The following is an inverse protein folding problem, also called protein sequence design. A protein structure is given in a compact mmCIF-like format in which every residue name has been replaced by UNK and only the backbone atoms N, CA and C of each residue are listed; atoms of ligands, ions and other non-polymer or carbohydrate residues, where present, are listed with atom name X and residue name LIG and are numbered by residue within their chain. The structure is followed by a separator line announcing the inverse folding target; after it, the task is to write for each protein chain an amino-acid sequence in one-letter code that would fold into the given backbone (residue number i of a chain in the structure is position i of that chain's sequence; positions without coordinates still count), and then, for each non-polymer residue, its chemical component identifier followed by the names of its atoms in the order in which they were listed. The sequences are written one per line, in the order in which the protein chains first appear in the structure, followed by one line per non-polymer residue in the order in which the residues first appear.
data_IF_342653339773
#
_entry.id   IF_342653339773
#
_cell.length_a   1.000
_cell.length_b   1.000
_cell.length_c   1.000
_cell.angle_alpha   90.00
_cell.angle_beta   90.00
_cell.angle_gamma   90.00
#
_symmetry.space_group_name_H-M   'P 1'
#
loop_
_entity.id
_entity.type
_entity.pdbx_description
1 polymer ?
#
# COMPACT_ATOMS: atom_id res chain seq x y z
N UNK A 1 45.79 -16.86 -11.63
CA UNK A 1 46.38 -17.07 -13.18
C UNK A 1 47.40 -16.90 -13.48
N UNK A 2 47.87 -15.19 -14.04
CA UNK A 2 48.74 -14.68 -14.67
C UNK A 2 50.45 -15.64 -14.35
N UNK A 3 50.61 -16.45 -12.99
CA UNK A 3 51.71 -16.83 -12.46
C UNK A 3 51.45 -18.53 -13.10
N UNK A 4 50.72 -19.05 -13.34
CA UNK A 4 49.89 -20.31 -14.11
C UNK A 4 50.66 -20.30 -15.40
N UNK A 5 50.35 -19.23 -16.22
CA UNK A 5 50.65 -18.78 -17.71
C UNK A 5 51.65 -18.74 -17.74
N UNK A 6 52.22 -17.88 -17.42
CA UNK A 6 53.70 -17.96 -17.28
C UNK A 6 54.87 -19.22 -17.54
N UNK A 7 54.15 -20.46 -16.64
CA UNK A 7 54.76 -21.32 -16.41
C UNK A 7 54.77 -22.39 -17.49
N UNK A 8 53.79 -22.22 -17.89
CA UNK A 8 53.16 -22.95 -19.11
C UNK A 8 53.80 -22.80 -20.43
N UNK A 9 54.10 -21.15 -20.66
CA UNK A 9 54.86 -20.59 -21.70
C UNK A 9 56.21 -20.58 -21.67
N UNK A 10 56.90 -20.63 -20.50
CA UNK A 10 57.91 -21.04 -20.01
C UNK A 10 58.35 -22.49 -20.51
N UNK A 11 57.40 -23.29 -20.31
CA UNK A 11 57.59 -25.22 -20.69
C UNK A 11 57.94 -25.42 -21.61
N UNK A 12 57.13 -24.61 -22.17
CA UNK A 12 57.14 -24.78 -24.17
C UNK A 12 58.33 -24.41 -24.85
N UNK A 13 59.04 -23.24 -24.13
CA UNK A 13 60.15 -22.67 -24.73
C UNK A 13 61.78 -23.50 -24.12
N UNK A 14 61.72 -24.57 -23.11
CA UNK A 14 62.69 -25.07 -23.03
C UNK A 14 62.46 -26.59 -22.10
N UNK A 15 61.98 -27.82 -23.17
CA UNK A 15 61.47 -28.86 -23.33
C UNK A 15 62.74 -30.07 -22.47
N UNK A 16 62.34 -29.72 -20.77
CA UNK A 16 63.24 -30.64 -20.36
C UNK A 16 62.87 -32.24 -19.84
N UNK A 17 63.13 -33.45 -19.47
CA UNK A 17 62.52 -34.37 -19.41
C UNK A 17 61.36 -34.31 -18.25
N UNK A 18 61.43 -33.20 -17.18
CA UNK A 18 60.19 -32.97 -16.01
C UNK A 18 59.12 -32.33 -16.91
N UNK A 19 59.18 -31.50 -18.12
CA UNK A 19 58.06 -30.60 -18.30
C UNK A 19 56.74 -31.61 -18.90
N UNK A 20 56.36 -32.63 -19.11
CA UNK A 20 55.07 -33.30 -19.08
C UNK A 20 54.34 -33.25 -17.79
N UNK A 21 54.99 -33.39 -16.60
CA UNK A 21 54.42 -33.00 -15.17
C UNK A 21 54.49 -31.72 -14.72
N UNK A 22 55.22 -31.04 -15.12
CA UNK A 22 54.86 -29.40 -15.42
C UNK A 22 53.20 -28.62 -15.67
N UNK A 23 53.81 -29.54 -16.82
CA UNK A 23 52.58 -28.65 -18.02
C UNK A 23 51.31 -30.01 -17.32
N UNK A 24 51.54 -30.90 -17.19
CA UNK A 24 50.49 -31.11 -16.09
C UNK A 24 49.69 -31.16 -14.94
N UNK A 25 50.66 -30.62 -13.85
CA UNK A 25 50.08 -30.06 -12.95
C UNK A 25 49.97 -28.21 -13.39
N UNK A 26 50.38 -27.66 -13.88
CA UNK A 26 49.69 -26.62 -14.07
C UNK A 26 48.40 -26.45 -14.98
N UNK A 27 47.99 -27.48 -16.03
CA UNK A 27 46.77 -28.17 -16.44
C UNK A 27 45.54 -27.88 -15.09
N UNK A 28 46.29 -28.62 -14.23
CA UNK A 28 45.36 -29.33 -13.16
C UNK A 28 45.05 -27.53 -12.24
N UNK A 29 45.80 -27.19 -12.03
CA UNK A 29 45.68 -26.30 -11.57
C UNK A 29 44.89 -24.69 -12.26
N UNK A 30 45.26 -24.40 -13.19
CA UNK A 30 44.22 -24.02 -14.04
C UNK A 30 42.87 -24.29 -14.18
N UNK A 31 42.60 -25.49 -13.94
CA UNK A 31 40.85 -26.08 -14.69
C UNK A 31 40.53 -26.02 -12.65
N UNK A 32 41.02 -26.38 -11.74
CA UNK A 32 40.63 -26.06 -10.13
C UNK A 32 40.29 -24.61 -9.92
N UNK A 33 41.05 -23.46 -10.23
CA UNK A 33 41.31 -22.06 -10.54
C UNK A 33 39.75 -22.06 -11.08
N UNK A 34 40.13 -21.93 -12.59
CA UNK A 34 38.93 -22.46 -13.46
C UNK A 34 37.45 -22.77 -12.72
N UNK A 35 37.74 -23.98 -12.13
CA UNK A 35 36.12 -24.53 -11.85
C UNK A 35 36.15 -23.85 -10.28
N UNK A 36 36.86 -23.19 -9.48
CA UNK A 36 36.56 -22.17 -8.27
C UNK A 36 36.24 -20.92 -8.91
N UNK A 37 36.73 -19.85 -9.73
CA UNK A 37 35.82 -19.46 -10.60
C UNK A 37 34.56 -19.14 -10.85
N UNK A 38 34.05 -20.47 -11.55
CA UNK A 38 32.87 -20.98 -11.99
C UNK A 38 31.81 -21.12 -10.72
N UNK A 39 32.35 -21.68 -9.69
CA UNK A 39 31.56 -22.17 -8.71
C UNK A 39 31.40 -20.80 -8.13
N UNK A 40 32.09 -19.65 -7.69
CA UNK A 40 32.11 -18.53 -7.21
C UNK A 40 31.25 -17.62 -7.87
N UNK A 41 31.88 -17.66 -9.68
CA UNK A 41 30.62 -16.81 -10.68
C UNK A 41 29.51 -17.38 -10.31
N UNK A 42 29.15 -18.81 -10.21
CA UNK A 42 27.91 -19.16 -10.29
C UNK A 42 27.58 -18.58 -8.68
N UNK A 43 26.92 -17.90 -8.14
CA UNK A 43 25.87 -17.08 -7.44
C UNK A 43 25.07 -17.83 -7.07
N UNK A 44 25.38 -18.26 -5.78
CA UNK A 44 24.29 -18.89 -5.10
C UNK A 44 23.40 -18.90 -5.72
N UNK A 45 22.43 -19.84 -6.52
CA UNK A 45 21.22 -20.16 -7.07
C UNK A 45 19.96 -19.88 -5.75
N UNK A 46 20.64 -20.46 -4.56
CA UNK A 46 19.84 -20.22 -3.42
C UNK A 46 19.85 -18.79 -3.42
N UNK A 47 19.14 -18.17 -4.11
CA UNK A 47 18.40 -16.75 -3.66
C UNK A 47 17.45 -17.55 -2.31
N UNK A 48 18.29 -16.90 -1.07
CA UNK A 48 17.84 -16.52 0.28
C UNK A 48 16.70 -16.45 -0.15
N UNK A 49 15.19 -17.58 -0.22
CA UNK A 49 14.22 -17.02 -0.33
C UNK A 49 13.74 -15.84 -0.22
N UNK A 50 12.42 -15.63 -0.62
CA UNK A 50 11.76 -13.96 0.20
C UNK A 50 10.96 -15.18 1.09
N UNK A 51 10.28 -14.30 2.73
CA UNK A 51 9.70 -15.23 3.23
C UNK A 51 8.26 -15.21 2.22
N UNK A 52 7.51 -16.18 1.78
CA UNK A 52 6.39 -15.65 0.73
C UNK A 52 5.08 -15.31 1.67
N UNK A 53 5.39 -15.34 3.25
CA UNK A 53 4.40 -14.76 4.31
C UNK A 53 4.85 -13.35 4.12
N UNK A 54 5.09 -12.57 3.46
CA UNK A 54 5.71 -11.29 3.66
C UNK A 54 4.47 -10.84 2.62
N UNK A 55 3.88 -11.86 1.55
CA UNK A 55 3.14 -11.14 0.28
C UNK A 55 1.95 -10.96 0.76
N UNK A 56 1.37 -11.94 1.67
CA UNK A 56 0.02 -12.26 1.39
C UNK A 56 -0.63 -11.54 2.42
N UNK A 57 -0.12 -10.74 3.35
CA UNK A 57 -0.62 -10.08 4.35
C UNK A 57 -1.12 -8.51 3.81
N UNK A 58 -2.24 -8.15 4.23
CA UNK A 58 -2.85 -6.83 3.31
C UNK A 58 -3.76 -6.43 4.33
N UNK A 59 -3.61 -5.20 5.38
CA UNK A 59 -5.06 -4.58 5.25
C UNK A 59 -5.85 -4.64 4.95
N UNK A 60 -7.06 -5.47 5.01
CA UNK A 60 -8.64 -5.10 4.76
C UNK A 60 -9.28 -3.94 5.06
N UNK A 61 -9.20 -2.75 4.06
CA UNK A 61 -10.05 -1.71 4.64
C UNK A 61 -11.95 -2.03 4.20
N UNK A 62 -12.06 -3.01 3.86
CA UNK A 62 -14.07 -3.21 3.25
C UNK A 62 -13.97 -2.18 2.60
N UNK A 63 -15.51 -1.38 2.45
CA UNK A 63 -15.60 -0.60 1.65
C UNK A 63 -15.15 0.66 2.02
N UNK A 64 -14.23 1.35 1.27
CA UNK A 64 -13.70 2.84 1.80
C UNK A 64 -15.08 3.94 1.42
N UNK A 65 -15.00 4.65 2.67
CA UNK A 65 -15.51 5.85 2.85
C UNK A 65 -17.05 5.60 2.70
N UNK A 66 -17.32 3.80 2.91
CA UNK A 66 -18.54 3.75 2.77
C UNK A 66 -19.81 4.20 4.03
N UNK A 67 -18.86 4.77 5.40
CA UNK A 67 -19.32 5.27 6.19
C UNK A 67 -19.91 6.52 6.03
N UNK A 68 -19.51 7.65 5.22
CA UNK A 68 -20.08 8.73 4.69
C UNK A 68 -22.08 8.33 4.28
N UNK A 69 -22.14 7.65 4.20
CA UNK A 69 -23.02 7.13 3.71
C UNK A 69 -24.31 7.40 5.08
N UNK A 70 -24.09 7.62 6.44
CA UNK A 70 -24.21 7.35 7.55
C UNK A 70 -24.41 8.75 7.86
N UNK A 71 -23.66 9.72 7.41
CA UNK A 71 -24.00 10.78 8.26
C UNK A 71 -24.94 11.37 7.64
N UNK A 72 -25.11 12.99 8.37
CA UNK A 72 -25.86 13.96 8.02
C UNK A 72 -26.04 14.85 7.03
N UNK A 73 -26.56 15.97 6.65
CA UNK A 73 -26.45 16.93 6.35
C UNK A 73 -25.39 18.00 6.81
N UNK A 74 -24.47 18.51 6.71
CA UNK A 74 -23.64 19.62 7.08
C UNK A 74 -22.77 19.32 8.13
N UNK A 75 -22.77 17.46 8.20
CA UNK A 75 -21.40 17.10 9.04
C UNK A 75 -19.72 16.88 8.31
N UNK A 76 -19.84 17.77 7.04
CA UNK A 76 -18.36 17.92 6.68
C UNK A 76 -17.01 18.00 7.51
N UNK A 77 -17.09 17.87 8.80
CA UNK A 77 -15.64 18.10 9.76
C UNK A 77 -15.96 16.29 9.61
N UNK A 78 -16.84 15.70 9.74
CA UNK A 78 -16.52 14.05 9.81
C UNK A 78 -16.34 13.62 8.44
N UNK A 79 -17.11 14.22 7.78
CA UNK A 79 -16.96 12.92 6.25
C UNK A 79 -15.54 13.41 5.94
N UNK A 80 -14.73 14.77 5.95
CA UNK A 80 -13.27 14.70 6.08
C UNK A 80 -12.29 13.85 6.83
N UNK A 81 -12.93 13.89 7.93
CA UNK A 81 -11.79 12.67 9.19
C UNK A 81 -12.35 11.62 8.58
N UNK A 82 -13.39 11.11 8.37
CA UNK A 82 -13.63 9.36 7.65
C UNK A 82 -12.91 9.08 6.51
N UNK A 83 -13.12 9.99 5.47
CA UNK A 83 -12.31 10.08 4.57
C UNK A 83 -10.66 10.33 4.75
N UNK A 84 -10.17 11.20 5.27
CA UNK A 84 -9.00 10.88 5.53
C UNK A 84 -7.98 9.68 6.24
N UNK A 85 -9.08 9.16 7.20
CA UNK A 85 -8.81 7.85 7.85
C UNK A 85 -8.92 6.47 6.90
N UNK A 86 -9.57 6.60 6.10
CA UNK A 86 -9.52 5.64 5.28
C UNK A 86 -8.52 5.79 3.67
N UNK A 87 -8.00 7.06 3.54
CA UNK A 87 -6.89 7.38 2.23
C UNK A 87 -5.92 6.62 3.33
N UNK A 88 -5.56 7.13 4.70
CA UNK A 88 -4.43 6.81 5.36
C UNK A 88 -4.17 5.11 5.38
N UNK A 89 -5.34 4.88 5.60
CA UNK A 89 -5.18 3.17 5.90
C UNK A 89 -4.81 2.60 4.44
N UNK A 90 -5.53 2.88 2.82
CA UNK A 90 -5.12 2.80 1.75
C UNK A 90 -3.27 2.95 1.30
N UNK A 91 -2.67 4.35 2.46
CA UNK A 91 -1.90 4.83 2.34
C UNK A 91 -0.96 3.64 2.55
N UNK A 92 -1.24 3.25 3.71
CA UNK A 92 -0.31 2.28 4.60
C UNK A 92 -0.28 0.72 3.77
N UNK A 93 -1.40 0.28 2.84
CA UNK A 93 -1.19 0.05 2.07
C UNK A 93 -0.74 -0.55 1.15
N UNK A 94 -0.38 0.82 0.31
CA UNK A 94 0.47 1.42 -0.44
C UNK A 94 1.99 1.39 -0.17
N UNK A 95 2.32 1.80 0.94
CA UNK A 95 3.95 1.44 2.02
C UNK A 95 4.10 -0.22 1.89
N UNK A 96 3.13 -0.46 2.14
CA UNK A 96 3.56 -2.27 1.92
C UNK A 96 3.65 -2.49 0.66
N UNK A 97 3.07 -2.43 -0.29
CA UNK A 97 3.19 -2.37 -1.61
C UNK A 97 4.34 -2.03 -2.18
N UNK A 98 5.42 -1.14 -1.55
CA UNK A 98 6.62 -0.02 -1.56
C UNK A 98 7.58 -1.36 -0.92
N UNK A 99 7.08 -1.67 0.26
CA UNK A 99 8.17 -2.16 0.71
C UNK A 99 8.41 -3.41 0.43
N UNK A 100 7.81 -4.60 -0.32
CA UNK A 100 7.33 -5.45 -1.13
C UNK A 100 8.15 -5.43 -2.16
N UNK A 101 8.10 -4.00 -3.04
CA UNK A 101 9.11 -4.17 -4.41
C UNK A 101 10.31 -3.83 -4.29
N UNK A 102 10.41 -3.11 -3.50
CA UNK A 102 11.85 -2.82 -2.92
C UNK A 102 12.73 -3.84 -2.82
N UNK A 103 12.35 -4.93 -1.92
CA UNK A 103 12.95 -6.51 -1.60
C UNK A 103 13.19 -7.03 -2.96
N UNK A 104 12.56 -6.68 -4.33
CA UNK A 104 12.99 -7.26 -5.24
C UNK A 104 13.84 -6.11 -5.76
N UNK A 105 14.19 -5.45 -5.80
CA UNK A 105 15.10 -4.73 -6.34
C UNK A 105 16.47 -5.16 -6.03
N UNK A 106 17.59 -5.34 -7.30
CA UNK A 106 18.65 -5.83 -7.14
C UNK A 106 18.72 -7.36 -7.00
N UNK A 107 17.90 -7.78 -7.10
CA UNK A 107 17.77 -9.61 -6.87
C UNK A 107 17.12 -10.02 -8.18
N UNK A 108 18.36 -10.91 -8.52
CA UNK A 108 18.39 -12.15 -9.47
C UNK A 108 17.52 -12.19 -9.66
N UNK A 109 16.87 -12.55 -11.32
CA UNK A 109 15.87 -13.24 -11.56
C UNK A 109 14.26 -11.51 -11.72
N UNK A 110 14.91 -10.74 -11.04
CA UNK A 110 14.05 -9.41 -10.91
C UNK A 110 14.53 -8.07 -11.37
N UNK A 111 15.61 -8.08 -12.23
CA UNK A 111 16.58 -7.01 -13.29
C UNK A 111 15.29 -6.36 -13.85
N UNK A 112 14.16 -6.52 -14.37
CA UNK A 112 13.17 -6.21 -14.70
C UNK A 112 12.50 -4.83 -14.23
N UNK A 113 12.09 -5.47 -12.78
CA UNK A 113 11.50 -4.45 -11.63
C UNK A 113 12.42 -3.62 -11.10
N UNK A 114 13.81 -3.39 -11.64
CA UNK A 114 15.07 -2.89 -10.60
C UNK A 114 14.94 -1.53 -12.15
N UNK A 115 15.03 -1.96 -13.44
CA UNK A 115 15.18 -1.60 -14.87
C UNK A 115 13.96 -0.35 -14.58
N UNK A 116 12.96 -0.84 -14.37
CA UNK A 116 11.79 -0.49 -14.92
C UNK A 116 11.29 0.44 -13.50
N UNK A 117 12.13 0.51 -12.77
CA UNK A 117 12.05 1.69 -11.33
C UNK A 117 10.68 1.38 -10.42
N UNK A 118 10.17 -0.17 -10.57
CA UNK A 118 9.12 0.10 -10.37
C UNK A 118 8.95 0.53 -8.74
N UNK A 119 9.86 0.51 -7.67
CA UNK A 119 9.88 0.50 -6.17
C UNK A 119 9.63 2.39 -6.58
N UNK A 120 9.87 3.23 -6.95
CA UNK A 120 9.86 4.89 -7.19
C UNK A 120 8.23 4.99 -7.72
N UNK A 121 7.84 4.28 -8.80
CA UNK A 121 6.31 4.51 -9.45
C UNK A 121 5.60 4.80 -8.08
N UNK A 122 5.89 3.31 -7.07
CA UNK A 122 4.77 2.93 -5.57
C UNK A 122 5.10 3.85 -5.02
N UNK A 123 6.42 4.53 -4.78
CA UNK A 123 6.74 5.49 -3.62
C UNK A 123 6.42 6.79 -4.21
N UNK A 124 5.91 6.90 -5.61
CA UNK A 124 4.90 8.14 -5.55
C UNK A 124 3.62 8.08 -5.55
N UNK A 125 2.89 7.02 -6.02
CA UNK A 125 1.73 6.53 -5.41
C UNK A 125 1.61 6.60 -4.06
N UNK A 126 2.41 6.14 -3.27
CA UNK A 126 2.50 6.56 -1.56
C UNK A 126 2.38 7.89 -1.15
N UNK A 127 3.45 8.89 -1.65
CA UNK A 127 3.78 10.44 -1.77
C UNK A 127 2.06 10.99 -1.56
N UNK A 128 1.37 10.51 -3.35
CA UNK A 128 -0.07 11.23 -3.47
C UNK A 128 -0.72 10.73 -2.67
N UNK A 129 -0.78 9.95 -2.25
CA UNK A 129 -2.43 9.19 -1.31
C UNK A 129 -1.99 10.14 -0.16
N UNK A 130 -0.77 9.78 0.44
CA UNK A 130 -0.53 10.79 1.80
C UNK A 130 -0.88 12.05 1.73
N UNK A 131 -0.55 12.81 0.67
CA UNK A 131 -0.45 14.27 0.08
C UNK A 131 -2.10 14.73 0.51
N UNK A 132 -3.02 13.91 -0.17
CA UNK A 132 -4.37 13.78 -0.57
C UNK A 132 -4.79 14.01 1.58
N UNK A 133 -4.74 12.76 1.72
CA UNK A 133 -5.02 12.57 2.60
C UNK A 133 -5.10 13.32 4.41
N UNK A 134 -3.03 14.07 3.62
CA UNK A 134 -3.13 15.18 4.68
C UNK A 134 -3.67 16.83 4.21
N UNK A 135 -4.03 16.77 3.28
CA UNK A 135 -4.79 18.01 2.71
C UNK A 135 -5.87 17.86 3.07
N UNK A 136 -6.83 17.02 3.30
CA UNK A 136 -8.32 16.74 3.94
C UNK A 136 -8.41 17.14 4.81
N UNK A 137 -7.29 16.23 6.14
CA UNK A 137 -7.34 16.20 7.39
C UNK A 137 -6.80 18.36 7.86
N UNK A 138 -5.94 18.61 6.87
CA UNK A 138 -5.73 20.03 7.25
C UNK A 138 -6.80 20.92 6.85
N UNK A 139 -7.41 20.86 6.17
CA UNK A 139 -8.77 21.74 5.35
C UNK A 139 -9.69 21.82 5.99
N UNK A 140 -10.20 20.45 7.05
CA UNK A 140 -10.67 19.63 7.92
C UNK A 140 -12.14 19.87 7.24
N UNK A 141 -12.30 19.87 5.73
CA UNK A 141 -13.20 19.97 4.47
C UNK A 141 -13.39 19.06 3.79
N UNK A 142 -14.23 18.60 3.07
CA UNK A 142 -13.96 17.29 1.99
C UNK A 142 -14.83 18.58 0.57
N UNK A 143 -13.59 18.60 -0.27
CA UNK A 143 -14.11 19.50 -0.89
C UNK A 143 -14.03 18.67 -2.74
N UNK A 144 -15.10 19.34 -3.97
CA UNK A 144 -14.82 18.45 -4.82
C UNK A 144 -14.05 17.73 -5.54
N UNK A 145 -12.90 18.63 -6.00
CA UNK A 145 -10.79 18.73 -6.07
C UNK A 145 -10.69 17.50 -5.69
N UNK A 146 -10.50 16.83 -4.54
CA UNK A 146 -10.10 15.64 -3.71
C UNK A 146 -10.50 14.80 -4.92
N UNK A 147 -11.20 14.40 -5.59
CA UNK A 147 -12.11 13.13 -6.28
C UNK A 147 -11.16 12.78 -7.23
N UNK A 148 -11.00 14.22 -8.66
CA UNK A 148 -9.82 13.92 -9.70
C UNK A 148 -8.65 12.92 -9.14
N UNK A 149 -8.06 13.99 -7.90
CA UNK A 149 -6.42 13.38 -6.76
C UNK A 149 -6.77 12.15 -6.86
N UNK A 150 -7.96 11.35 -6.31
CA UNK A 150 -8.01 10.00 -5.70
C UNK A 150 -8.18 9.42 -7.47
N UNK A 151 -8.70 9.63 -7.90
CA UNK A 151 -8.82 8.85 -9.39
C UNK A 151 -7.35 8.98 -10.27
N UNK A 152 -6.78 10.07 -10.22
CA UNK A 152 -5.61 9.96 -10.48
C UNK A 152 -4.60 8.83 -9.42
N UNK A 153 -4.65 8.63 -8.60
CA UNK A 153 -3.93 7.70 -7.93
C UNK A 153 -4.12 6.50 -7.84
N UNK A 154 -5.75 5.88 -7.98
CA UNK A 154 -5.93 4.83 -8.69
C UNK A 154 -5.71 4.65 -10.29
N UNK A 155 -5.58 5.58 -11.22
CA UNK A 155 -5.18 5.02 -12.75
C UNK A 155 -3.25 4.72 -12.35
N UNK A 156 -3.15 5.46 -11.50
CA UNK A 156 -1.70 5.22 -11.01
C UNK A 156 -1.27 3.71 -10.42
N UNK A 157 -2.46 3.12 -9.69
CA UNK A 157 -2.22 2.01 -9.15
C UNK A 157 -2.02 0.88 -10.23
N UNK A 158 -3.69 1.13 -11.10
CA UNK A 158 -3.42 0.28 -12.38
C UNK A 158 -2.79 0.03 -13.28
N UNK A 159 -2.04 1.41 -13.28
CA UNK A 159 -0.29 1.42 -14.49
C UNK A 159 0.48 0.13 -13.78
N UNK A 160 0.72 0.48 -12.56
CA UNK A 160 1.74 -0.60 -11.50
C UNK A 160 1.31 -1.77 -11.80
N UNK A 161 0.09 -2.13 -11.76
CA UNK A 161 -0.47 -3.66 -11.64
C UNK A 161 -0.32 -4.49 -13.57
N UNK A 162 -0.61 -3.42 -14.19
CA UNK A 162 -0.15 -3.68 -15.74
C UNK A 162 1.39 -3.90 -15.81
N UNK A 163 2.00 -3.03 -15.22
CA UNK A 163 3.30 -3.27 -15.17
C UNK A 163 3.76 -4.43 -14.78
N UNK A 164 3.30 -4.75 -13.61
CA UNK A 164 3.84 -5.87 -12.50
C UNK A 164 3.52 -7.33 -13.63
N UNK A 165 2.08 -7.30 -14.72
CA UNK A 165 2.09 -7.99 -15.25
C UNK A 165 2.33 -8.65 -16.48
N UNK A 166 3.05 -7.20 -17.05
CA UNK A 166 4.10 -7.27 -18.03
C UNK A 166 5.64 -8.20 -17.64
N UNK A 167 5.70 -7.65 -16.28
CA UNK A 167 7.09 -8.17 -16.27
C UNK A 167 7.46 -9.56 -15.52
N UNK A 168 5.70 -10.00 -15.61
CA UNK A 168 5.48 -11.53 -15.23
C UNK A 168 5.58 -12.71 -16.92
N UNK A 169 5.36 -12.32 -17.64
CA UNK A 169 5.35 -12.40 -19.23
C UNK A 169 6.84 -13.25 -19.43
N UNK A 170 6.29 -14.08 -19.77
CA UNK A 170 7.67 -15.34 -20.16
C UNK A 170 8.68 -15.77 -19.11
N UNK A 171 8.48 -15.17 -18.04
CA UNK A 171 9.16 -15.14 -16.37
C UNK A 171 8.67 -17.10 -15.81
N UNK A 172 10.20 -17.56 -15.02
CA UNK A 172 9.91 -18.63 -14.36
C UNK A 172 9.40 -18.51 -13.22
N UNK A 173 8.53 -19.30 -12.68
CA UNK A 173 7.23 -19.61 -12.19
C UNK A 173 8.08 -19.38 -10.93
N UNK A 174 9.13 -19.66 -10.29
CA UNK A 174 9.90 -18.92 -9.20
C UNK A 174 9.58 -17.23 -9.36
N UNK A 175 9.81 -16.41 -9.99
CA UNK A 175 9.34 -14.98 -10.35
C UNK A 175 7.77 -14.95 -10.25
N UNK A 176 6.78 -15.56 -10.26
CA UNK A 176 4.83 -15.49 -10.43
C UNK A 176 4.93 -15.45 -9.25
N UNK A 177 5.61 -16.12 -8.41
CA UNK A 177 5.08 -16.51 -7.04
C UNK A 177 5.73 -14.78 -6.46
N UNK A 178 6.33 -14.37 -6.57
CA UNK A 178 6.39 -12.70 -6.19
C UNK A 178 5.89 -11.69 -6.74
N UNK A 179 5.92 -11.70 -7.93
CA UNK A 179 5.02 -10.80 -8.70
C UNK A 179 3.70 -10.76 -8.86
N UNK A 180 2.97 -11.57 -9.04
CA UNK A 180 1.17 -11.92 -8.73
C UNK A 180 0.93 -11.54 -7.43
N UNK A 181 1.69 -11.59 -6.53
CA UNK A 181 0.56 -10.77 -5.44
C UNK A 181 1.12 -9.55 -4.83
N UNK A 182 2.01 -8.85 -5.87
CA UNK A 182 2.11 -7.23 -5.89
C UNK A 182 1.13 -6.49 -6.95
N UNK A 183 0.98 -7.63 -8.16
CA UNK A 183 -0.09 -6.46 -8.89
C UNK A 183 -1.58 -7.16 -8.41
N UNK A 184 -1.52 -8.09 -7.95
CA UNK A 184 -3.51 -8.06 -7.35
C UNK A 184 -3.42 -7.51 -6.30
N UNK A 185 -2.89 -6.65 -5.41
CA UNK A 185 -2.55 -5.56 -4.56
C UNK A 185 -2.35 -4.51 -5.19
N UNK A 186 -1.75 -4.34 -6.36
CA UNK A 186 -2.57 -3.06 -7.20
C UNK A 186 -3.24 -2.78 -7.47
N UNK A 187 -3.52 -4.04 -8.06
CA UNK A 187 -5.85 -3.75 -8.55
C UNK A 187 -5.94 -3.74 -7.34
N UNK A 188 -6.10 -4.62 -6.31
CA UNK A 188 -7.01 -3.97 -5.04
C UNK A 188 -6.82 -2.47 -4.54
N UNK A 189 -6.05 -1.81 -4.60
CA UNK A 189 -5.38 -0.46 -4.45
C UNK A 189 -6.33 0.30 -5.23
N UNK A 190 -6.32 -0.29 -6.63
CA UNK A 190 -6.70 1.20 -7.80
C UNK A 190 -8.37 0.55 -7.30
N UNK A 191 -9.42 -0.14 -6.89
CA UNK A 191 -9.97 -0.78 -7.21
C UNK A 191 -10.66 0.22 -5.93
N UNK A 192 -10.24 0.24 -4.65
CA UNK A 192 -10.28 0.38 -3.27
C UNK A 192 -10.31 2.10 -3.18
N UNK A 193 -9.54 2.61 -4.47
CA UNK A 193 -9.67 4.08 -4.14
C UNK A 193 -10.48 4.84 -5.23
N UNK A 194 -10.95 4.08 -6.24
CA UNK A 194 -12.25 4.36 -7.41
C UNK A 194 -13.05 4.05 -6.33
N UNK A 195 -13.49 2.65 -5.28
CA UNK A 195 -14.52 3.08 -4.38
C UNK A 195 -14.48 4.33 -3.94
N UNK A 196 -13.60 4.57 -2.81
CA UNK A 196 -13.70 5.75 -2.27
C UNK A 196 -14.34 7.22 -2.78
N UNK A 197 -13.45 7.35 -4.24
CA UNK A 197 -13.73 8.19 -4.95
C UNK A 197 -15.55 8.27 -5.34
N UNK A 198 -16.15 7.33 -5.44
CA UNK A 198 -17.22 7.39 -5.78
C UNK A 198 -18.17 7.75 -4.62
N UNK A 199 -17.35 6.98 -3.61
CA UNK A 199 -18.54 6.92 -2.11
C UNK A 199 -18.40 8.58 -1.78
N UNK A 200 -17.42 9.63 -1.72
CA UNK A 200 -17.19 11.22 -1.61
C UNK A 200 -17.84 11.42 -2.89
N UNK A 201 -17.73 11.18 -4.25
CA UNK A 201 -18.54 11.87 -5.15
C UNK A 201 -20.15 11.78 -4.77
N UNK A 202 -20.78 10.89 -4.51
CA UNK A 202 -21.85 10.28 -3.40
C UNK A 202 -22.45 11.36 -2.34
N UNK A 203 -21.84 11.37 -1.89
CA UNK A 203 -21.63 12.47 -0.28
C UNK A 203 -21.92 14.04 -0.59
N UNK A 204 -20.89 14.13 -1.48
CA UNK A 204 -20.98 15.29 -2.16
C UNK A 204 -22.10 16.16 -2.98
N UNK A 205 -22.22 15.35 -3.94
CA UNK A 205 -23.63 15.25 -4.33
C UNK A 205 -25.04 15.55 -3.97
N UNK A 206 -24.94 14.78 -2.73
CA UNK A 206 -25.80 14.62 -1.66
C UNK A 206 -26.13 15.75 -1.27
N UNK A 207 -24.89 16.35 -0.33
CA UNK A 207 -24.92 17.63 0.17
C UNK A 207 -25.69 18.91 -0.30
N UNK A 208 -25.19 18.68 -1.79
CA UNK A 208 -25.51 20.03 -2.42
C UNK A 208 -26.68 20.28 -3.36
N UNK A 209 -27.54 19.07 -2.97
CA UNK A 209 -29.15 18.80 -3.86
C UNK A 209 -30.13 18.91 -2.26
N UNK A 210 -29.56 18.87 -1.16
CA UNK A 210 -30.02 18.98 -0.11
C UNK A 210 -31.07 20.23 0.55
N UNK A 211 -30.11 21.27 0.18
CA UNK A 211 -30.92 22.78 0.52
C UNK A 211 -31.85 22.90 -0.50
N UNK A 212 -31.71 22.63 -1.56
CA UNK A 212 -33.43 22.45 -2.43
C UNK A 212 -34.36 22.28 -2.03
N UNK A 213 -34.14 21.32 -0.85
CA UNK A 213 -35.63 20.65 -0.40
C UNK A 213 -36.41 21.37 0.88
N UNK A 214 -35.58 22.04 1.69
CA UNK A 214 -36.06 22.52 3.10
C UNK A 214 -36.15 23.95 2.74
N UNK A 215 -36.27 24.74 1.31
CA UNK A 215 -36.85 26.13 0.83
C UNK A 215 -38.02 25.70 1.54
N UNK A 216 -38.68 26.60 2.55
CA UNK A 216 -39.95 26.33 3.16
C UNK A 216 -41.03 26.84 2.19
N UNK A 217 -42.04 25.96 0.95
CA UNK A 217 -42.93 26.66 0.48
C UNK A 217 -43.84 27.39 1.61
N UNK A 218 -43.81 28.78 1.88
CA UNK A 218 -44.36 29.75 2.74
C UNK A 218 -45.29 29.15 2.61
N UNK A 219 -46.64 28.26 3.59
CA UNK A 219 -48.13 28.69 3.17
C UNK A 219 -48.02 30.08 3.36
N UNK A 220 -49.06 30.80 2.24
CA UNK A 220 -49.58 31.85 2.30
C UNK A 220 -50.26 32.06 3.64
N UNK A 221 -49.66 33.30 4.75
CA UNK A 221 -50.17 33.42 6.03
C UNK A 221 -51.45 33.85 5.50
N UNK A 222 -52.84 32.61 6.31
CA UNK A 222 -54.17 33.55 6.70
C UNK A 222 -53.75 34.42 8.18
N UNK A 223 -54.23 35.77 8.09
CA UNK A 223 -54.31 36.92 8.93
C UNK A 223 -55.03 36.13 10.04
N UNK A 224 -54.62 37.09 11.48
CA UNK A 224 -54.08 37.36 12.43
C UNK A 224 -55.73 36.50 13.31
N UNK A 225 -55.67 36.14 13.99
CA UNK A 225 -56.25 36.28 15.66
C UNK A 225 -55.72 35.99 17.02
N UNK A 226 -55.82 37.21 17.82
CA UNK A 226 -55.07 36.81 18.89
C UNK A 226 -55.92 36.67 20.64
N UNK A 227 -55.13 36.17 21.49
CA UNK A 227 -55.28 35.17 22.16
C UNK A 227 -56.10 35.69 23.48
N UNK A 228 -56.27 33.96 24.35
CA UNK A 228 -56.94 34.40 25.72
C UNK A 228 -55.73 33.90 26.49
N UNK A 229 -56.27 34.28 27.70
CA UNK A 229 -55.05 33.83 29.16
C UNK A 229 -55.21 32.44 29.98
N UNK A 230 -54.10 32.36 30.44
CA UNK A 230 -53.71 30.91 31.30
C UNK A 230 -54.04 30.58 32.07
N UNK A 231 -54.48 29.01 31.97
CA UNK A 231 -54.88 28.00 33.07
C UNK A 231 -53.26 27.96 33.76
N UNK A 232 -53.36 27.72 35.02
CA UNK A 232 -52.23 27.22 36.27
C UNK A 232 -52.50 25.90 36.58
N UNK A 233 -52.11 25.05 36.42
CA UNK A 233 -51.69 23.85 36.85
C UNK A 233 -50.48 22.32 36.85
N UNK A 234 -50.02 22.72 38.37
CA UNK A 234 -49.73 21.42 38.63
C UNK A 234 -47.73 20.57 38.07
N UNK A 235 -46.97 21.15 38.57
CA UNK A 235 -46.05 19.97 39.13
C UNK A 235 -46.53 18.55 38.71
N UNK A 236 -45.26 17.72 38.48
CA UNK A 236 -44.92 16.95 38.90
C UNK A 236 -43.77 16.49 38.77
N UNK A 237 -43.05 16.78 39.76
CA UNK A 237 -41.87 15.95 40.26
C UNK A 237 -41.07 14.10 40.17
N UNK A 238 -40.49 14.12 39.52
CA UNK A 238 -39.23 12.12 39.79
C UNK A 238 -38.62 12.30 38.59
N UNK A 239 -37.29 11.61 38.39
CA UNK A 239 -36.60 11.19 39.18
C UNK A 239 -35.39 11.00 38.67
N UNK A 240 -34.41 11.52 38.78
CA UNK A 240 -32.97 11.36 38.01
C UNK A 240 -32.66 9.74 38.33
N UNK A 241 -31.71 9.25 37.68
CA UNK A 241 -31.53 7.35 38.01
C UNK A 241 -30.23 7.95 36.92
N UNK A 242 -29.08 7.87 38.18
CA UNK A 242 -27.64 7.42 37.08
C UNK A 242 -27.60 6.09 37.06
N UNK A 243 -27.19 5.69 35.59
CA UNK A 243 -26.64 4.36 35.68
C UNK A 243 -25.27 3.92 35.93
N UNK A 244 -24.77 3.13 36.45
CA UNK A 244 -23.05 2.78 36.83
C UNK A 244 -22.10 3.22 35.72
N UNK A 245 -20.58 3.34 35.98
CA UNK A 245 -19.70 3.26 35.53
C UNK A 245 -19.17 1.59 35.42
N UNK A 246 -18.75 1.05 34.62
CA UNK A 246 -18.42 0.04 33.99
C UNK A 246 -16.81 -0.35 34.51
N UNK A 247 -17.00 -1.55 35.56
CA UNK A 247 -15.77 -2.15 36.70
C UNK A 247 -14.37 -2.23 35.93
N UNK A 248 -13.20 -1.87 36.04
CA UNK A 248 -11.85 -1.84 35.84
C UNK A 248 -11.58 -3.17 36.21
N UNK A 249 -10.96 -3.87 35.32
CA UNK A 249 -10.10 -5.39 35.99
C UNK A 249 -8.58 -5.29 36.51
N UNK A 250 -8.03 -5.60 37.12
CA UNK A 250 -7.02 -5.05 37.64
C UNK A 250 -5.82 -6.11 36.83
N UNK A 251 -4.90 -5.19 36.49
CA UNK A 251 -3.76 -5.38 36.15
C UNK A 251 -2.87 -6.86 36.59
N UNK A 252 -2.50 -7.52 35.31
CA UNK A 252 -2.04 -8.81 35.68
C UNK A 252 -0.86 -8.91 35.47
N UNK A 253 0.37 -8.20 36.61
CA UNK A 253 1.93 -8.64 36.64
C UNK A 253 2.02 -9.76 35.98
N UNK A 254 2.74 -10.38 34.70
CA UNK A 254 3.25 -11.69 35.07
C UNK A 254 4.95 -11.42 34.26
N UNK A 255 5.75 -11.29 35.84
CA UNK A 255 6.98 -11.69 35.81
C UNK A 255 7.43 -13.02 35.51
N UNK A 256 7.80 -13.43 34.19
CA UNK A 256 8.81 -14.49 34.19
C UNK A 256 9.55 -14.27 33.15
N UNK A 257 11.24 -14.65 34.10
CA UNK A 257 12.14 -14.89 33.70
C UNK A 257 12.98 -14.82 32.03
#
# INVERSE_FOLDING_TARGET
MVLSLGAIVASIINPGPQSYLTVGVAGAAFLVSAAVLFTYSRKSTEAKQIPLENFSLWADVGEPAAELRRLGLGEKFAAAQITATDLDSLAANAELLQARTSILVGRVGFESVTEEKMHRRVETLVSDINRIARSISASRELTKDVIPQIEQCAEQAERIADKFFELEEGKPETIYIYLEPLRRAAEKLSHDLRTAAANISKYLLWEEKAPEVLAPTLPAAPSAETPPPPETGAQNTSTASPSPLPEVPPEQTTENK
#
